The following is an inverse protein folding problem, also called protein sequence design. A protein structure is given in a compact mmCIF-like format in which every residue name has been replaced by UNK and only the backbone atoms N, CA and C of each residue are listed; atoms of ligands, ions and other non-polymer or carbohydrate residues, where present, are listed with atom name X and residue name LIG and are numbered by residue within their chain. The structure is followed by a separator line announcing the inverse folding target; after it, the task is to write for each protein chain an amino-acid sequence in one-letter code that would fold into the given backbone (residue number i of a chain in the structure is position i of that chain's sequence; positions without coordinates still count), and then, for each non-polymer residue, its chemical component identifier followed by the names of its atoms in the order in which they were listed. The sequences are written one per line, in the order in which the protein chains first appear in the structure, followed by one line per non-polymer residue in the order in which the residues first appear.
data_IF_805884065495
#
_entry.id   IF_805884065495
#
_cell.length_a   1.000
_cell.length_b   1.000
_cell.length_c   1.000
_cell.angle_alpha   90.00
_cell.angle_beta   90.00
_cell.angle_gamma   90.00
#
_symmetry.space_group_name_H-M   'P 1'
#
loop_
_entity.id
_entity.type
_entity.pdbx_description
1 polymer ?
#
# COMPACT_ATOMS: atom_id res chain seq x y z
N UNK A 1 -1.47 -4.08 -21.45
CA UNK A 1 -0.50 -3.38 -20.75
C UNK A 1 -0.89 -2.50 -19.43
N UNK A 2 -0.58 -2.62 -17.94
CA UNK A 2 -0.87 -1.56 -17.32
C UNK A 2 -0.21 -0.58 -17.33
N UNK A 3 -1.59 0.27 -17.27
CA UNK A 3 -1.17 1.93 -16.63
C UNK A 3 -1.14 2.15 -15.24
N UNK A 4 -0.42 2.96 -14.69
CA UNK A 4 -0.56 3.17 -13.09
C UNK A 4 -0.03 4.71 -13.22
N UNK A 5 -0.30 5.20 -11.67
CA UNK A 5 0.33 6.57 -11.61
C UNK A 5 1.06 6.03 -10.39
N UNK A 6 2.55 6.62 -10.01
CA UNK A 6 2.73 6.27 -8.87
C UNK A 6 2.61 7.97 -8.01
N UNK A 7 2.62 7.93 -6.46
CA UNK A 7 2.37 8.88 -5.47
C UNK A 7 4.11 9.18 -4.86
N UNK A 8 4.81 9.74 -4.68
CA UNK A 8 5.15 9.46 -3.69
C UNK A 8 6.08 10.49 -3.14
N UNK A 9 6.51 11.21 -1.83
CA UNK A 9 6.28 12.60 -0.99
C UNK A 9 7.78 12.66 -1.04
N UNK A 10 8.57 12.02 -1.80
CA UNK A 10 9.78 12.65 -1.86
C UNK A 10 10.49 13.35 -3.04
N UNK A 11 10.82 14.74 -3.05
CA UNK A 11 11.26 15.38 -4.25
C UNK A 11 12.49 15.01 -5.07
N UNK A 12 13.41 13.67 -4.20
CA UNK A 12 13.97 13.28 -4.98
C UNK A 12 13.78 11.93 -5.92
N UNK A 13 12.49 11.73 -5.83
CA UNK A 13 12.08 10.72 -6.75
C UNK A 13 12.29 11.03 -7.93
N UNK A 14 12.01 12.50 -8.46
CA UNK A 14 11.75 12.95 -9.79
C UNK A 14 13.10 12.80 -10.66
N UNK A 15 14.03 12.70 -9.48
CA UNK A 15 15.69 11.99 -10.53
C UNK A 15 15.80 10.98 -10.50
N UNK A 16 15.28 10.15 -9.71
CA UNK A 16 15.24 8.57 -9.56
C UNK A 16 14.74 7.82 -10.39
N UNK A 17 13.67 8.21 -10.48
CA UNK A 17 12.22 7.67 -11.77
C UNK A 17 12.97 7.56 -12.90
N UNK A 18 12.63 6.28 -13.48
CA UNK A 18 12.97 5.68 -14.68
C UNK A 18 12.11 6.24 -15.66
N UNK A 19 10.46 6.91 -14.83
CA UNK A 19 9.88 7.64 -15.83
C UNK A 19 8.71 8.68 -15.22
N UNK A 20 9.37 10.01 -15.43
CA UNK A 20 9.00 10.74 -14.67
C UNK A 20 7.40 11.11 -14.42
N UNK A 21 6.66 10.87 -15.78
CA UNK A 21 5.60 10.98 -16.34
C UNK A 21 4.26 10.10 -15.58
N UNK A 22 5.01 9.45 -14.86
CA UNK A 22 3.74 8.47 -14.08
C UNK A 22 4.04 8.25 -13.12
N UNK A 23 5.12 9.50 -12.43
CA UNK A 23 4.98 9.82 -11.10
C UNK A 23 4.41 11.10 -10.21
N UNK A 24 3.87 11.33 -9.38
CA UNK A 24 3.35 12.66 -8.87
C UNK A 24 3.85 12.64 -7.37
N UNK A 25 4.95 13.59 -7.57
CA UNK A 25 5.70 14.22 -6.26
C UNK A 25 4.62 15.06 -5.32
N UNK A 26 4.31 14.07 -4.49
CA UNK A 26 2.84 14.86 -3.17
C UNK A 26 3.39 14.05 -1.68
N UNK A 27 3.25 15.63 -0.79
CA UNK A 27 3.59 14.79 0.84
C UNK A 27 2.30 15.36 1.11
N UNK A 28 1.74 13.94 1.77
CA UNK A 28 0.26 14.41 2.37
C UNK A 28 0.06 14.90 3.48
N UNK A 29 1.51 14.87 4.51
CA UNK A 29 2.03 16.07 5.33
C UNK A 29 1.73 17.15 5.30
N UNK A 30 2.37 17.91 4.33
CA UNK A 30 1.92 19.44 3.39
C UNK A 30 1.45 19.59 2.54
N UNK A 31 0.87 18.83 1.44
CA UNK A 31 0.28 19.05 0.51
C UNK A 31 -1.36 19.11 0.43
N UNK A 32 -1.82 17.94 1.84
CA UNK A 32 -3.40 17.69 1.94
C UNK A 32 -3.42 16.57 1.32
N UNK A 33 -5.27 16.21 0.78
CA UNK A 33 -5.48 15.27 0.17
C UNK A 33 -4.94 15.52 -1.32
N UNK A 34 -4.43 14.29 -2.06
CA UNK A 34 -4.32 14.68 -3.51
C UNK A 34 -5.79 13.28 -3.94
N UNK A 35 -6.51 14.15 -4.97
CA UNK A 35 -7.89 13.36 -6.02
C UNK A 35 -7.20 13.41 -7.30
N UNK A 36 -7.46 12.77 -7.83
CA UNK A 36 -7.40 11.86 -9.40
C UNK A 36 -8.93 12.20 -9.54
N UNK A 37 -8.61 12.76 -10.98
CA UNK A 37 -10.35 12.87 -12.00
C UNK A 37 -10.69 11.44 -12.48
N UNK A 38 -9.84 10.35 -12.01
CA UNK A 38 -10.10 9.30 -13.32
C UNK A 38 -10.34 8.52 -11.89
N UNK A 39 -10.84 7.05 -12.19
CA UNK A 39 -10.95 6.22 -11.17
C UNK A 39 -10.02 4.77 -11.76
N UNK A 40 -9.41 4.41 -10.77
CA UNK A 40 -8.21 3.29 -10.69
C UNK A 40 -9.12 2.26 -10.47
N UNK A 41 -8.48 0.31 -10.94
CA UNK A 41 -9.25 -0.54 -11.12
C UNK A 41 -8.69 -0.83 -9.04
N UNK A 42 -7.18 -0.35 -9.44
CA UNK A 42 -6.92 -0.53 -7.83
C UNK A 42 -5.57 0.27 -7.07
N UNK A 43 -5.99 0.63 -5.98
CA UNK A 43 -4.72 1.15 -4.95
C UNK A 43 -4.16 0.37 -4.79
N UNK A 44 -2.54 0.62 -5.23
CA UNK A 44 -1.33 -0.96 -3.92
C UNK A 44 -0.59 0.01 -3.05
N UNK A 45 -0.69 0.07 -1.66
CA UNK A 45 -0.09 0.45 -1.63
C UNK A 45 0.76 -0.32 0.02
N UNK A 46 2.16 -0.61 -0.55
CA UNK A 46 3.22 -1.39 0.17
C UNK A 46 4.31 -0.34 0.72
N UNK A 47 3.96 -0.98 2.59
CA UNK A 47 4.78 -0.48 3.13
C UNK A 47 5.48 1.16 3.26
N UNK A 48 4.48 1.72 3.49
CA UNK A 48 3.70 3.28 3.18
C UNK A 48 2.84 4.16 4.60
N UNK A 49 1.86 3.48 4.69
CA UNK A 49 1.52 3.77 5.54
C UNK A 49 1.52 4.10 7.47
N UNK A 50 2.61 3.10 7.31
CA UNK A 50 3.43 3.51 8.69
C UNK A 50 4.45 4.79 8.66
N UNK A 51 4.45 5.30 7.26
CA UNK A 51 5.30 6.41 7.55
C UNK A 51 4.72 7.59 7.49
N UNK A 52 3.46 7.78 7.55
CA UNK A 52 2.33 9.10 7.20
C UNK A 52 1.84 8.64 9.18
N UNK A 53 1.89 10.15 9.27
CA UNK A 53 1.50 9.94 10.85
C UNK A 53 -0.19 9.61 10.59
N UNK A 54 -1.16 9.45 11.66
CA UNK A 54 -2.29 9.39 12.05
C UNK A 54 -2.97 10.62 11.69
N UNK A 55 -2.94 12.29 12.13
CA UNK A 55 -3.29 12.99 11.50
C UNK A 55 -3.62 13.46 9.94
N UNK A 56 -2.87 12.50 9.59
CA UNK A 56 -2.93 12.70 7.77
C UNK A 56 -3.55 11.54 7.09
N UNK A 57 -4.07 10.98 7.78
CA UNK A 57 -4.82 9.63 7.49
C UNK A 57 -5.49 9.89 6.56
N UNK A 58 -6.55 10.64 6.73
CA UNK A 58 -7.99 11.57 5.51
C UNK A 58 -7.34 12.06 4.21
N UNK A 59 -5.71 12.35 4.08
CA UNK A 59 -5.14 12.93 3.01
C UNK A 59 -4.58 11.87 2.10
N UNK A 60 -4.06 10.74 2.43
CA UNK A 60 -3.84 9.46 1.73
C UNK A 60 -4.86 8.64 1.58
N UNK A 61 -6.12 8.37 2.28
CA UNK A 61 -7.46 7.86 1.81
C UNK A 61 -7.84 8.11 1.10
N UNK A 62 -7.91 9.73 0.84
CA UNK A 62 -8.80 10.60 -0.28
C UNK A 62 -7.88 9.98 -1.72
N UNK A 63 -6.54 9.46 -1.81
CA UNK A 63 -6.46 8.94 -2.70
C UNK A 63 -6.85 7.69 -3.41
N UNK A 64 -6.53 6.80 -2.32
CA UNK A 64 -7.29 5.25 -2.34
C UNK A 64 -8.72 5.43 -3.02
N UNK A 65 -9.28 6.08 -2.11
CA UNK A 65 -10.81 6.65 -3.31
C UNK A 65 -10.93 6.62 -4.28
N UNK A 66 -9.91 7.23 -5.00
CA UNK A 66 -9.87 7.05 -6.01
C UNK A 66 -9.88 5.57 -6.71
N UNK A 67 -9.87 4.62 -6.17
CA UNK A 67 -10.21 2.93 -6.78
C UNK A 67 -11.09 2.26 -6.29
N UNK A 68 -11.39 1.69 -7.35
CA UNK A 68 -12.56 0.46 -6.68
C UNK A 68 -11.59 -0.55 -6.05
N UNK A 69 -10.49 -0.86 -5.85
CA UNK A 69 -10.02 -2.04 -5.06
C UNK A 69 -8.78 -1.00 -4.36
N UNK A 70 -8.53 -1.68 -2.75
CA UNK A 70 -7.40 -1.41 -2.09
C UNK A 70 -6.86 -2.50 -1.39
N UNK A 71 -5.40 -2.50 -2.31
CA UNK A 71 -4.46 -3.42 -1.02
C UNK A 71 -3.22 -2.75 -0.81
N UNK A 72 -3.26 -2.58 1.09
CA UNK A 72 -2.07 -2.30 1.60
C UNK A 72 -1.51 -3.54 2.49
N UNK A 73 -0.46 -2.77 3.33
CA UNK A 73 0.37 -3.50 4.47
C UNK A 73 0.43 -2.07 5.66
N UNK A 74 1.14 -3.09 6.33
CA UNK A 74 1.55 -2.07 7.11
C UNK A 74 2.57 -2.16 8.19
N UNK A 75 3.28 -1.76 9.10
CA UNK A 75 3.92 -2.08 10.48
C UNK A 75 3.35 -2.43 11.27
N UNK A 76 3.80 -3.20 11.94
CA UNK A 76 3.01 -3.82 13.85
C UNK A 76 3.98 -3.08 14.37
N UNK A 77 3.13 -2.84 15.30
CA UNK A 77 3.74 -2.22 16.93
C UNK A 77 5.30 -2.45 17.41
N UNK A 78 6.22 -2.09 17.02
CA UNK A 78 7.63 -2.46 17.76
C UNK A 78 8.51 -3.27 16.61
N UNK A 79 7.72 -2.78 15.00
CA UNK A 79 8.70 -3.83 14.32
C UNK A 79 9.85 -2.89 13.86
N UNK A 80 9.99 -1.49 14.18
CA UNK A 80 11.18 -0.56 14.44
C UNK A 80 11.73 -0.83 12.98
N UNK A 81 11.35 0.25 11.99
CA UNK A 81 11.64 0.69 10.45
C UNK A 81 11.70 2.00 10.63
N UNK A 82 12.73 2.50 9.84
CA UNK A 82 13.26 3.77 9.32
C UNK A 82 11.92 4.67 8.90
N UNK A 83 11.70 5.52 9.94
CA UNK A 83 10.68 6.47 9.76
C UNK A 83 9.30 5.98 9.92
N UNK A 84 9.19 4.88 10.76
CA UNK A 84 8.13 4.38 11.39
C UNK A 84 7.39 5.24 12.17
N UNK A 85 6.18 6.08 12.03
CA UNK A 85 5.56 6.97 13.14
C UNK A 85 4.35 6.39 13.10
N UNK A 86 3.28 5.72 12.73
CA UNK A 86 2.03 4.74 12.70
C UNK A 86 2.18 3.54 12.31
N UNK A 87 3.06 2.83 13.86
CA UNK A 87 2.88 1.16 13.78
C UNK A 87 1.81 0.87 14.65
N UNK A 88 0.86 0.14 14.08
CA UNK A 88 -0.58 -0.24 14.80
C UNK A 88 -0.94 -1.47 14.35
N UNK A 89 -1.82 -2.24 15.18
CA UNK A 89 -2.84 -3.37 15.10
C UNK A 89 -3.40 -3.71 13.69
N UNK A 90 -3.22 -5.25 13.08
CA UNK A 90 -4.31 -5.50 12.00
C UNK A 90 -5.88 -4.78 12.21
N UNK A 91 -6.23 -5.08 13.64
CA UNK A 91 -7.85 -4.32 13.99
C UNK A 91 -8.02 -2.35 13.80
N UNK A 92 -6.36 -1.79 14.19
CA UNK A 92 -7.02 -0.47 14.00
C UNK A 92 -7.16 0.11 12.44
N UNK A 93 -5.87 -0.88 11.50
CA UNK A 93 -6.28 -0.36 10.10
C UNK A 93 -7.02 -0.64 9.64
N UNK A 94 -8.26 -1.98 10.10
CA UNK A 94 -9.35 -2.58 9.28
C UNK A 94 -10.40 -1.82 9.62
N UNK A 95 -10.08 -1.02 11.32
CA UNK A 95 -11.35 0.31 11.43
C UNK A 95 -10.88 1.52 10.96
N UNK A 96 -9.52 1.50 10.84
CA UNK A 96 -9.30 3.06 10.07
C UNK A 96 -9.76 3.32 8.49
N UNK A 97 -9.57 1.98 7.83
CA UNK A 97 -9.87 1.95 6.51
C UNK A 97 -11.54 1.82 5.82
N UNK A 98 -12.24 1.22 7.00
CA UNK A 98 -13.84 0.63 6.93
C UNK A 98 -14.60 2.03 7.35
N UNK A 99 -14.25 2.66 8.71
CA UNK A 99 -14.79 4.05 8.89
C UNK A 99 -14.69 5.17 7.58
N UNK A 100 -13.88 4.57 6.84
CA UNK A 100 -13.40 5.80 5.40
C UNK A 100 -14.54 5.22 4.37
N UNK A 101 -15.39 4.44 4.27
CA UNK A 101 -16.25 3.88 3.52
C UNK A 101 -15.82 3.07 2.44
N UNK A 102 -14.56 1.82 2.70
CA UNK A 102 -14.34 1.09 2.21
C UNK A 102 -15.03 -0.52 3.12
N UNK A 103 -15.00 -1.78 2.46
CA UNK A 103 -15.24 -2.72 3.08
C UNK A 103 -14.30 -3.66 2.79
N UNK A 104 -13.84 -4.34 4.40
CA UNK A 104 -12.77 -5.16 3.82
C UNK A 104 -13.06 -6.61 3.60
N UNK A 105 -12.40 -6.94 2.71
CA UNK A 105 -12.57 -8.14 1.93
C UNK A 105 -11.32 -9.50 2.58
N UNK A 106 -11.62 -10.07 3.86
CA UNK A 106 -11.22 -11.18 4.29
C UNK A 106 -10.77 -12.66 3.08
N UNK A 107 -11.68 -12.62 2.57
CA UNK A 107 -11.40 -13.71 1.66
C UNK A 107 -10.36 -13.87 0.56
N UNK A 108 -10.32 -12.49 -0.45
CA UNK A 108 -9.53 -11.85 -1.00
C UNK A 108 -8.01 -11.69 -0.03
N UNK A 109 -8.29 -11.39 0.84
CA UNK A 109 -6.70 -11.08 1.57
C UNK A 109 -6.44 -12.14 2.04
N UNK A 110 -6.86 -13.72 2.57
CA UNK A 110 -6.68 -14.58 2.35
C UNK A 110 -5.90 -15.32 1.18
N UNK A 111 -6.58 -15.57 0.33
CA UNK A 111 -6.16 -15.79 -1.26
C UNK A 111 -4.97 -15.17 -1.23
N UNK A 112 -4.76 -13.95 -1.33
CA UNK A 112 -3.69 -13.07 -1.67
C UNK A 112 -2.49 -13.20 -0.83
N UNK A 113 -2.68 -13.22 0.47
CA UNK A 113 -1.66 -14.17 1.25
C UNK A 113 -0.93 -15.49 0.85
N UNK A 114 -2.04 -16.19 0.99
CA UNK A 114 -1.22 -17.60 0.29
C UNK A 114 -1.01 -17.53 -0.75
N UNK A 115 -1.35 -16.79 -1.95
CA UNK A 115 -0.90 -16.70 -3.02
C UNK A 115 0.45 -16.20 -3.30
N UNK A 116 0.84 -15.09 -2.05
CA UNK A 116 2.24 -14.44 -2.03
C UNK A 116 3.12 -15.71 -1.97
N UNK A 117 2.69 -16.06 -0.95
CA UNK A 117 3.57 -17.37 -0.09
C UNK A 117 3.84 -18.77 -1.28
N UNK A 118 3.46 -19.05 -2.02
CA UNK A 118 3.37 -19.85 -3.51
C UNK A 118 4.10 -19.68 -4.84
N UNK A 119 3.48 -18.22 -4.56
CA UNK A 119 4.70 -17.48 -5.61
C UNK A 119 6.17 -17.38 -5.29
N UNK A 120 6.31 -16.91 -3.90
CA UNK A 120 7.78 -16.92 -3.70
C UNK A 120 8.75 -18.25 -3.43
N UNK A 121 7.62 -19.61 -2.96
CA UNK A 121 8.25 -20.83 -3.68
C UNK A 121 8.59 -21.29 -4.61
N UNK A 122 7.95 -20.32 -5.54
CA UNK A 122 7.98 -21.45 -7.07
C UNK A 122 9.54 -20.98 -7.51
N UNK A 123 9.74 -22.03 -7.84
CA UNK A 123 11.41 -21.96 -8.33
C UNK A 123 11.41 -20.48 -9.63
N UNK A 124 10.68 -20.66 -10.25
CA UNK A 124 10.22 -20.18 -11.33
C UNK A 124 10.12 -18.42 -11.55
N UNK A 125 10.06 -18.07 -10.08
CA UNK A 125 10.08 -16.50 -9.44
C UNK A 125 10.90 -16.34 -10.03
N UNK A 126 10.33 -14.82 -10.64
CA UNK A 126 11.81 -13.75 -11.03
C UNK A 126 12.72 -13.29 -10.02
N UNK A 127 11.93 -13.40 -8.64
CA UNK A 127 13.08 -12.80 -7.40
C UNK A 127 13.84 -13.64 -7.43
N UNK A 128 15.39 -13.26 -7.36
CA UNK A 128 16.46 -13.68 -6.64
C UNK A 128 16.38 -14.42 -5.40
N UNK A 129 15.82 -15.47 -4.40
CA UNK A 129 15.68 -15.99 -3.26
C UNK A 129 16.97 -16.06 -2.46
N UNK A 130 18.10 -15.93 -3.63
CA UNK A 130 19.53 -15.83 -2.85
C UNK A 130 19.94 -14.72 -1.94
N UNK A 131 19.22 -13.45 -2.70
CA UNK A 131 19.61 -11.85 -2.58
C UNK A 131 18.55 -11.69 -1.42
N UNK A 132 17.87 -12.23 -0.97
CA UNK A 132 16.62 -12.05 0.01
C UNK A 132 17.04 -12.87 1.65
N UNK A 133 18.36 -13.46 2.00
CA UNK A 133 18.84 -14.03 2.98
C UNK A 133 19.10 -12.54 4.17
N UNK A 134 17.87 -12.54 4.85
CA UNK A 134 17.78 -11.16 6.32
C UNK A 134 16.86 -10.67 5.76
N UNK A 135 15.79 -10.44 4.46
CA UNK A 135 14.86 -9.16 4.45
C UNK A 135 13.98 -10.24 4.03
N UNK A 136 12.77 -9.49 4.96
CA UNK A 136 11.70 -10.84 4.92
C UNK A 136 10.69 -10.24 3.72
N UNK A 137 11.30 -9.38 2.72
CA UNK A 137 10.57 -8.94 1.51
C UNK A 137 9.25 -9.40 1.22
N UNK A 138 8.98 -10.55 0.88
CA UNK A 138 7.51 -11.16 0.19
C UNK A 138 6.26 -10.96 1.79
N UNK A 139 7.31 -11.50 2.70
CA UNK A 139 6.11 -11.48 4.11
C UNK A 139 5.43 -10.59 4.23
N UNK A 140 5.78 -8.99 3.93
CA UNK A 140 5.01 -8.36 3.90
C UNK A 140 3.58 -8.42 3.66
N UNK A 141 3.40 -8.38 2.50
CA UNK A 141 1.80 -8.93 2.14
C UNK A 141 1.18 -10.12 2.30
N UNK A 142 2.02 -11.33 2.45
CA UNK A 142 1.80 -12.24 2.92
C UNK A 142 1.44 -12.69 4.41
N UNK A 143 1.54 -11.72 5.46
CA UNK A 143 1.69 -11.89 6.50
C UNK A 143 0.53 -10.32 6.95
N UNK A 144 0.67 -9.24 6.45
CA UNK A 144 -0.05 -8.08 6.73
C UNK A 144 -0.35 -7.26 5.60
N UNK A 145 -0.66 -8.26 4.11
CA UNK A 145 -1.58 -7.35 3.45
C UNK A 145 -3.19 -7.35 3.58
N UNK A 146 -3.46 -6.66 2.99
CA UNK A 146 -5.34 -6.41 3.62
C UNK A 146 -5.62 -5.69 2.29
N UNK A 147 -7.24 -6.49 2.24
CA UNK A 147 -7.52 -6.13 0.85
C UNK A 147 -8.99 -5.23 1.05
N UNK A 148 -9.72 -4.29 0.13
CA UNK A 148 -10.93 -3.59 0.60
C UNK A 148 -11.46 -3.33 -0.82
N UNK A 149 -12.59 -3.24 -0.41
CA UNK A 149 -13.31 -3.00 -1.82
C UNK A 149 -13.76 -1.40 -1.29
N UNK A 150 -13.96 -0.24 -2.21
CA UNK A 150 -14.70 0.85 -2.14
C UNK A 150 -15.92 0.58 -2.26
N UNK A 151 -16.92 0.72 -1.25
CA UNK A 151 -18.42 1.38 -1.23
C UNK A 151 -18.55 1.88 -2.82
N UNK A 152 -18.28 3.00 -2.84
CA UNK A 152 -18.90 4.00 -3.59
C UNK A 152 -18.58 3.89 -5.02
N UNK A 153 -17.23 2.75 -5.41
CA UNK A 153 -17.05 2.46 -7.15
C UNK A 153 -17.33 1.14 -7.20
N UNK A 154 -18.18 0.15 -6.14
CA UNK A 154 -18.92 -0.92 -6.70
C UNK A 154 -20.41 -0.86 -6.56
#
# INVERSE_FOLDING_TARGET
SLEGVGVEGSDKVTELALNNNVITCHNYATDGPLKFSKTFDLAWSTEFVEHVEEQYLDNFVATFKCAKYLAITYAYIKQYGHHHVNENTEDYWLEQITSRGFTYDEETTRELRQKTIEDWKDPRSPVDQSKVEGWEAPYHFATRGLFFKNDLLL
#
